data_IF_761847527548
#
_entry.id   IF_761847527548
#
_cell.length_a   1.000
_cell.length_b   1.000
_cell.length_c   1.000
_cell.angle_alpha   90.00
_cell.angle_beta   90.00
_cell.angle_gamma   90.00
#
_symmetry.space_group_name_H-M   'P 1'
#
loop_
_entity.id
_entity.type
_entity.pdbx_description
1 polymer ?
#
# COMPACT_ATOMS: atom_id res chain seq x y z
N UNK A 1 -10.04 18.17 -15.94
CA UNK A 1 -10.52 19.64 -15.98
C UNK A 1 -11.46 19.90 -17.25
N UNK A 2 -11.01 19.63 -18.32
CA UNK A 2 -11.67 20.01 -19.80
C UNK A 2 -12.66 19.11 -19.52
N UNK A 3 -12.80 17.01 -19.37
CA UNK A 3 -13.85 16.64 -19.90
C UNK A 3 -15.00 17.11 -18.22
N UNK A 4 -14.47 17.69 -17.18
CA UNK A 4 -15.82 18.02 -16.23
C UNK A 4 -16.50 19.45 -16.42
N UNK A 5 -15.65 20.21 -17.79
CA UNK A 5 -16.21 21.43 -17.87
C UNK A 5 -15.75 22.91 -16.75
N UNK A 6 -15.09 22.47 -15.63
CA UNK A 6 -14.54 22.79 -14.63
C UNK A 6 -12.76 23.79 -15.57
N UNK A 7 -12.85 25.14 -14.93
CA UNK A 7 -11.61 25.99 -15.51
C UNK A 7 -10.74 25.87 -13.75
N UNK A 8 -9.41 25.72 -14.60
CA UNK A 8 -8.62 25.80 -13.39
C UNK A 8 -8.93 27.04 -12.26
N UNK A 9 -9.19 27.84 -12.76
CA UNK A 9 -9.81 28.80 -11.79
C UNK A 9 -10.77 28.75 -10.80
N UNK A 10 -11.39 27.80 -11.09
CA UNK A 10 -12.62 27.89 -10.29
C UNK A 10 -12.29 26.47 -9.49
N UNK A 11 -11.06 26.15 -9.50
CA UNK A 11 -10.73 24.91 -8.27
C UNK A 11 -10.51 25.82 -6.90
N UNK A 12 -11.06 25.05 -5.73
CA UNK A 12 -10.56 25.98 -4.20
C UNK A 12 -9.51 25.16 -4.10
N UNK A 13 -8.38 24.38 -4.14
CA UNK A 13 -7.34 24.03 -3.99
C UNK A 13 -6.51 22.83 -5.11
N UNK A 14 -5.58 22.93 -5.02
CA UNK A 14 -4.81 21.44 -5.46
C UNK A 14 -4.10 20.42 -4.89
N UNK A 15 -4.40 19.55 -4.98
CA UNK A 15 -3.77 18.32 -4.04
C UNK A 15 -2.80 17.32 -4.69
N UNK A 16 -1.65 17.69 -4.50
CA UNK A 16 -0.75 16.82 -4.65
C UNK A 16 0.46 16.04 -3.97
N UNK A 17 0.49 14.87 -4.33
CA UNK A 17 1.66 14.06 -3.13
C UNK A 17 2.50 14.53 -3.37
N UNK A 18 3.39 14.54 -1.88
CA UNK A 18 4.79 15.20 -1.91
C UNK A 18 5.26 13.94 -1.44
N UNK A 19 5.07 12.79 -0.25
CA UNK A 19 5.65 11.71 -0.16
C UNK A 19 4.98 11.08 0.06
N UNK A 20 5.29 9.53 0.56
CA UNK A 20 6.68 8.92 0.30
C UNK A 20 7.06 8.45 -1.12
N UNK A 21 7.95 8.90 -1.77
CA UNK A 21 8.01 8.10 -3.69
C UNK A 21 9.42 8.68 -4.24
N UNK A 22 9.83 8.53 -5.27
CA UNK A 22 11.01 8.87 -5.83
C UNK A 22 10.79 10.26 -6.29
N UNK A 23 12.01 10.76 -5.64
CA UNK A 23 12.04 12.45 -5.62
C UNK A 23 11.93 13.16 -6.93
N UNK A 24 12.53 12.06 -8.01
CA UNK A 24 12.52 12.73 -9.27
C UNK A 24 11.14 12.40 -9.73
N UNK A 25 9.91 11.57 -9.44
CA UNK A 25 8.42 11.47 -9.73
C UNK A 25 7.90 12.48 -9.13
N UNK A 26 8.03 12.68 -7.61
CA UNK A 26 7.25 13.81 -6.83
C UNK A 26 7.50 15.23 -7.41
N UNK A 27 8.81 15.42 -7.98
CA UNK A 27 9.63 16.07 -8.13
C UNK A 27 8.28 17.14 -9.53
N UNK A 28 7.95 16.07 -10.43
CA UNK A 28 7.58 16.75 -11.35
C UNK A 28 5.79 16.93 -10.93
N UNK A 29 5.23 15.96 -10.32
CA UNK A 29 3.89 16.37 -9.87
C UNK A 29 3.82 17.83 -9.06
N UNK A 30 4.35 17.72 -8.02
CA UNK A 30 4.78 19.19 -6.89
C UNK A 30 4.84 20.86 -8.05
N UNK A 31 6.49 20.15 -8.82
CA UNK A 31 6.37 21.13 -9.71
C UNK A 31 4.87 21.98 -10.35
N UNK A 32 4.16 20.82 -10.92
CA UNK A 32 2.84 20.99 -12.12
C UNK A 32 2.10 21.58 -11.33
N UNK A 33 2.21 21.36 -9.69
CA UNK A 33 0.99 21.63 -9.07
C UNK A 33 1.03 23.03 -8.41
N UNK A 34 2.39 23.16 -7.95
CA UNK A 34 2.57 24.23 -8.01
C UNK A 34 2.69 25.96 -9.11
N UNK A 35 3.05 25.52 -10.10
CA UNK A 35 2.69 26.21 -11.51
C UNK A 35 1.38 26.39 -11.34
N UNK A 36 0.08 25.77 -11.29
CA UNK A 36 -1.53 25.50 -11.36
C UNK A 36 -1.59 26.79 -10.10
N UNK A 37 -1.26 26.49 -9.18
CA UNK A 37 -1.58 27.36 -7.70
C UNK A 37 -1.22 28.53 -7.81
N UNK A 38 0.38 29.31 -8.47
CA UNK A 38 0.50 30.18 -8.57
C UNK A 38 0.00 31.05 -9.39
N UNK A 39 -0.51 30.37 -10.73
CA UNK A 39 -1.16 31.06 -12.22
C UNK A 39 -2.64 31.21 -11.37
N UNK A 40 -3.30 30.74 -11.16
CA UNK A 40 -4.53 30.98 -10.58
C UNK A 40 -5.13 31.38 -9.26
N UNK A 41 -3.66 31.60 -8.40
CA UNK A 41 -3.66 32.11 -6.65
C UNK A 41 -4.30 31.26 -6.00
N UNK A 42 -4.46 29.62 -6.25
CA UNK A 42 -5.30 29.13 -5.21
C UNK A 42 -4.65 28.22 -4.63
N UNK A 43 -4.64 27.76 -3.41
CA UNK A 43 -4.43 26.91 -2.22
C UNK A 43 -3.38 25.85 -3.01
N UNK A 44 -2.53 25.11 -2.20
CA UNK A 44 -1.81 23.78 -2.78
C UNK A 44 -2.04 22.91 -1.23
N UNK A 45 -2.44 21.43 -1.58
CA UNK A 45 -2.27 20.79 -0.46
C UNK A 45 -1.57 19.71 -0.36
N UNK A 46 -0.69 19.44 -0.09
CA UNK A 46 0.51 18.46 0.11
C UNK A 46 -0.30 17.30 0.63
N UNK A 47 -0.18 15.77 0.22
CA UNK A 47 -0.52 14.74 0.42
C UNK A 47 0.75 13.66 0.87
N UNK A 48 0.11 12.85 2.16
CA UNK A 48 0.78 11.98 2.06
C UNK A 48 0.36 11.00 1.51
N UNK A 49 0.77 9.87 0.05
CA UNK A 49 0.53 8.80 -0.41
C UNK A 49 -0.28 7.88 -0.01
N UNK A 50 0.36 6.87 1.54
CA UNK A 50 -0.35 5.89 1.87
C UNK A 50 -1.45 6.81 2.65
N UNK A 51 -1.40 8.03 2.86
CA UNK A 51 -2.68 8.36 3.75
C UNK A 51 -3.63 8.88 2.78
N UNK A 52 -3.60 9.12 1.22
CA UNK A 52 -4.38 8.77 0.37
C UNK A 52 -5.20 7.37 0.12
N UNK A 53 -4.57 5.85 0.31
CA UNK A 53 -4.46 5.13 -0.11
C UNK A 53 -5.72 4.60 1.27
N UNK A 54 -5.69 5.15 2.43
CA UNK A 54 -6.76 4.20 3.37
C UNK A 54 -7.33 5.80 3.25
N UNK A 55 -7.89 7.02 2.84
CA UNK A 55 -8.92 7.72 3.06
C UNK A 55 -9.69 7.48 2.07
N UNK A 56 -9.85 7.33 0.40
CA UNK A 56 -10.07 6.92 -0.46
C UNK A 56 -11.13 6.10 0.01
N UNK A 57 -10.96 5.23 0.94
CA UNK A 57 -12.48 4.11 1.24
C UNK A 57 -13.21 5.11 2.12
N UNK A 58 -13.01 6.06 2.70
CA UNK A 58 -14.48 7.33 2.90
C UNK A 58 -14.97 7.75 1.71
N UNK A 59 -14.38 8.24 0.56
CA UNK A 59 -15.09 8.63 -0.46
C UNK A 59 -15.92 6.94 -1.05
N UNK A 60 -15.35 5.76 -1.08
CA UNK A 60 -15.66 4.97 -1.86
C UNK A 60 -17.11 4.59 -0.40
N UNK A 61 -16.85 4.35 0.58
CA UNK A 61 -18.01 3.80 1.42
C UNK A 61 -18.76 4.54 2.15
N UNK A 62 -18.61 5.99 2.00
CA UNK A 62 -19.53 7.05 2.96
C UNK A 62 -18.24 7.40 3.92
N UNK A 63 -18.44 8.65 4.34
CA UNK A 63 -17.65 9.09 5.66
C UNK A 63 -18.49 8.84 6.82
N UNK A 64 -19.70 8.37 6.83
CA UNK A 64 -20.37 8.06 7.93
C UNK A 64 -20.31 6.34 8.33
N UNK A 65 -19.84 6.15 7.40
CA UNK A 65 -19.40 4.10 7.25
C UNK A 65 -17.96 3.90 7.80
N UNK A 66 -17.18 4.89 6.98
CA UNK A 66 -15.56 4.79 7.71
C UNK A 66 -15.71 6.01 8.57
N UNK A 67 -15.31 5.64 9.33
CA UNK A 67 -15.68 6.83 10.81
C UNK A 67 -14.03 6.62 11.48
N UNK A 68 -13.09 7.74 11.77
CA UNK A 68 -12.32 7.40 12.49
C UNK A 68 -12.62 7.03 13.98
N UNK A 69 -12.27 6.33 14.58
CA UNK A 69 -10.82 5.13 14.07
C UNK A 69 -11.09 4.41 13.32
N UNK A 70 -10.28 3.97 12.32
CA UNK A 70 -10.34 2.82 11.94
C UNK A 70 -9.15 2.32 11.75
N UNK A 71 -8.87 1.21 10.91
CA UNK A 71 -7.81 -0.24 10.91
C UNK A 71 -7.59 -0.39 9.39
N UNK A 72 -6.51 0.62 9.11
CA UNK A 72 -6.16 0.37 7.17
C UNK A 72 -5.36 -0.69 7.66
N UNK A 73 -5.23 -1.82 6.71
CA UNK A 73 -4.51 -2.80 5.81
C UNK A 73 -4.32 -1.99 4.60
N UNK A 74 -2.80 -1.63 3.89
CA UNK A 74 -2.53 -0.91 3.22
C UNK A 74 -1.86 -2.45 2.35
N UNK A 75 -2.08 -2.78 0.78
CA UNK A 75 -1.37 -4.06 0.62
C UNK A 75 -1.06 -3.52 -0.96
N UNK A 76 -0.28 -3.58 -1.46
CA UNK A 76 0.45 -3.79 -2.66
C UNK A 76 1.59 -3.98 -3.04
N UNK A 77 1.98 -4.54 -4.56
CA UNK A 77 3.29 -4.57 -4.89
C UNK A 77 4.51 -4.08 -4.58
N UNK A 78 4.40 -2.09 -3.84
CA UNK A 78 5.54 -1.97 -2.88
C UNK A 78 5.37 -1.94 -1.05
N UNK A 79 4.19 -2.22 -0.98
CA UNK A 79 3.75 -1.54 0.62
C UNK A 79 2.96 -2.84 1.14
N UNK A 80 3.39 -3.62 2.66
CA UNK A 80 2.78 -4.02 3.35
C UNK A 80 2.24 -3.26 5.02
N UNK A 81 1.25 -2.46 5.15
CA UNK A 81 1.38 -1.86 6.48
C UNK A 81 -0.14 -1.88 6.71
N UNK A 82 0.15 -1.99 8.26
CA UNK A 82 -1.05 -1.93 8.95
C UNK A 82 -1.07 -0.64 10.29
N UNK A 83 -2.27 -0.07 9.69
CA UNK A 83 -2.42 1.37 10.49
C UNK A 83 -3.19 1.65 11.39
N UNK A 84 -3.17 2.06 12.58
CA UNK A 84 -4.25 2.60 12.91
C UNK A 84 -4.20 4.03 12.78
N UNK A 85 -5.84 4.14 11.57
CA UNK A 85 -5.91 5.61 11.65
C UNK A 85 -7.14 6.53 12.31
N UNK A 86 -6.55 7.38 13.38
CA UNK A 86 -7.18 8.16 14.29
C UNK A 86 -7.88 9.40 14.01
N UNK A 87 -7.04 9.90 12.56
CA UNK A 87 -7.67 11.26 11.98
C UNK A 87 -7.13 11.18 10.59
N UNK A 88 -7.28 12.62 10.08
CA UNK A 88 -6.44 12.49 9.10
C UNK A 88 -5.16 13.56 10.32
N UNK A 89 -3.96 12.62 9.32
CA UNK A 89 -2.85 13.11 9.46
C UNK A 89 -2.73 12.58 11.09
N UNK A 90 -3.29 11.76 11.75
CA UNK A 90 -2.91 10.91 13.07
C UNK A 90 -3.01 9.93 12.72
N UNK A 91 -1.54 9.03 12.58
CA UNK A 91 -1.56 7.41 12.41
C UNK A 91 -0.64 6.91 13.09
N UNK A 92 -1.05 5.40 13.57
CA UNK A 92 0.22 4.78 14.04
C UNK A 92 -0.03 3.50 13.45
N UNK A 93 1.63 3.37 13.46
CA UNK A 93 1.86 2.02 12.33
C UNK A 93 2.11 0.56 13.16
N UNK A 94 1.10 0.09 12.79
CA UNK A 94 1.26 -1.29 13.95
C UNK A 94 2.43 -2.15 13.39
N UNK A 95 2.23 -2.33 12.17
CA UNK A 95 3.32 -3.13 11.66
C UNK A 95 3.37 -2.62 10.20
N UNK A 96 4.46 -3.42 9.63
CA UNK A 96 5.12 -3.10 8.48
C UNK A 96 5.48 -4.07 7.53
N UNK A 97 5.94 -4.48 6.46
CA UNK A 97 6.69 -5.53 5.96
C UNK A 97 8.43 -5.17 6.23
N UNK A 98 8.89 -6.18 6.13
CA UNK A 98 10.03 -6.51 6.77
C UNK A 98 11.03 -6.73 5.50
N UNK A 99 10.68 -7.14 4.64
CA UNK A 99 11.44 -7.52 3.09
C UNK A 99 10.20 -7.68 1.78
N UNK A 100 10.11 -8.18 1.13
CA UNK A 100 9.27 -8.14 0.02
C UNK A 100 7.83 -8.22 0.69
N UNK A 101 7.06 -7.14 -0.40
CA UNK A 101 5.58 -6.74 -0.05
C UNK A 101 4.57 -8.15 -0.33
N UNK A 102 3.17 -8.31 -0.32
CA UNK A 102 2.88 -9.33 -0.56
C UNK A 102 2.49 -9.03 -2.40
N UNK A 103 1.95 -8.64 -2.99
CA UNK A 103 2.36 -8.33 -4.09
C UNK A 103 3.23 -8.56 -4.59
N UNK A 104 4.13 -7.99 -4.51
CA UNK A 104 5.67 -8.41 -4.82
C UNK A 104 5.89 -10.18 -5.06
N UNK A 105 5.33 -10.81 -3.97
CA UNK A 105 5.72 -12.31 -3.84
C UNK A 105 5.08 -12.58 -4.44
N UNK A 106 3.71 -12.31 -5.06
CA UNK A 106 2.79 -12.84 -6.04
C UNK A 106 3.17 -12.89 -7.39
N UNK A 107 3.56 -11.78 -7.67
CA UNK A 107 4.45 -11.49 -9.02
C UNK A 107 6.01 -12.43 -9.30
N UNK A 108 6.94 -12.71 -8.29
CA UNK A 108 8.07 -13.29 -8.08
C UNK A 108 7.66 -14.42 -8.37
N UNK A 109 6.61 -15.15 -7.62
CA UNK A 109 5.69 -16.38 -7.50
C UNK A 109 5.37 -16.80 -9.07
N UNK A 110 4.38 -15.88 -9.30
CA UNK A 110 4.22 -16.04 -11.16
C UNK A 110 5.09 -16.57 -11.97
N UNK A 111 6.57 -15.61 -11.98
CA UNK A 111 7.19 -15.44 -12.76
C UNK A 111 8.32 -16.49 -12.48
N UNK A 112 8.30 -17.20 -11.22
CA UNK A 112 8.90 -18.76 -11.26
C UNK A 112 8.43 -19.87 -11.85
N UNK A 113 6.81 -19.22 -11.90
CA UNK A 113 5.98 -20.74 -12.21
C UNK A 113 6.00 -20.82 -13.88
N UNK A 114 6.36 -19.74 -14.06
CA UNK A 114 6.35 -18.89 -15.73
C UNK A 114 5.81 -18.49 -16.05
N UNK A 115 4.30 -18.00 -15.83
CA UNK A 115 3.23 -17.32 -16.13
C UNK A 115 3.56 -16.34 -16.74
N UNK A 116 2.62 -16.06 -18.00
CA UNK A 116 2.36 -15.10 -18.57
C UNK A 116 2.23 -13.44 -17.50
N UNK A 117 3.19 -12.32 -17.01
CA UNK A 117 2.63 -11.61 -15.94
C UNK A 117 2.62 -9.79 -16.59
N UNK A 118 2.06 -9.79 -18.24
CA UNK A 118 1.66 -8.82 -18.45
C UNK A 118 0.72 -7.93 -18.05
N UNK A 119 -0.35 -8.22 -17.19
CA UNK A 119 -1.25 -7.62 -16.50
C UNK A 119 -0.95 -7.75 -15.37
N UNK A 120 0.15 -7.95 -14.57
CA UNK A 120 0.68 -8.23 -13.20
C UNK A 120 0.77 -9.80 -12.65
N UNK A 121 1.64 -9.94 -12.05
CA UNK A 121 1.70 -11.56 -11.23
C UNK A 121 0.65 -12.09 -10.44
N UNK A 122 -0.04 -11.27 -10.12
CA UNK A 122 -1.23 -10.92 -9.05
C UNK A 122 -2.39 -12.16 -9.13
N UNK A 123 -2.71 -11.28 -10.36
CA UNK A 123 -4.16 -11.93 -11.25
C UNK A 123 -3.58 -13.39 -11.72
N UNK A 124 -2.44 -13.44 -12.60
CA UNK A 124 -2.47 -15.02 -13.05
C UNK A 124 -2.53 -16.10 -12.29
N UNK A 125 -1.69 -15.66 -10.99
CA UNK A 125 -1.31 -16.77 -9.70
C UNK A 125 -2.53 -16.78 -9.49
N UNK A 126 -3.31 -16.14 -9.22
CA UNK A 126 -4.86 -15.94 -8.51
C UNK A 126 -5.31 -16.95 -9.32
N UNK A 127 -5.71 -16.64 -10.60
CA UNK A 127 -6.40 -17.77 -11.69
C UNK A 127 -5.46 -18.77 -11.60
N UNK A 128 -4.20 -19.28 -11.31
CA UNK A 128 -3.45 -20.60 -11.32
C UNK A 128 -4.24 -21.27 -10.30
N UNK A 129 -4.17 -20.49 -9.26
CA UNK A 129 -3.99 -21.07 -7.75
C UNK A 129 -5.82 -21.85 -7.51
N UNK A 130 -6.91 -21.40 -8.68
CA UNK A 130 -7.99 -22.19 -8.45
C UNK A 130 -8.57 -23.33 -8.62
N UNK A 131 -7.02 -24.00 -9.66
CA UNK A 131 -7.20 -25.34 -10.32
C UNK A 131 -6.13 -26.15 -9.09
N UNK A 132 -5.62 -25.57 -8.36
CA UNK A 132 -4.54 -26.53 -7.36
C UNK A 132 -4.94 -26.87 -5.98
N UNK A 133 -4.44 -27.67 -5.43
CA UNK A 133 -4.48 -28.35 -4.40
C UNK A 133 -3.70 -27.11 -3.26
N UNK A 134 -4.29 -26.50 -2.24
CA UNK A 134 -4.06 -25.91 -1.29
C UNK A 134 -2.89 -26.01 -0.89
N UNK A 135 -3.14 -27.66 -0.37
CA UNK A 135 -2.92 -28.67 0.82
C UNK A 135 -1.24 -29.36 0.04
N UNK A 136 -1.63 -29.54 -1.02
CA UNK A 136 -0.30 -30.09 -1.54
C UNK A 136 0.92 -29.83 -1.52
N UNK A 137 1.47 -28.62 -1.08
CA UNK A 137 2.95 -28.27 -0.07
C UNK A 137 2.56 -27.48 1.07
N UNK A 138 3.54 -28.01 2.03
CA UNK A 138 3.26 -27.30 3.52
C UNK A 138 4.42 -26.09 3.62
N UNK A 139 4.13 -25.52 3.27
CA UNK A 139 4.71 -24.14 3.13
C UNK A 139 5.06 -23.48 4.36
N UNK A 140 5.85 -22.95 4.90
CA UNK A 140 5.71 -22.37 5.97
C UNK A 140 4.97 -21.24 6.27
N UNK A 141 3.98 -20.42 7.47
CA UNK A 141 3.58 -19.70 7.09
C UNK A 141 4.55 -18.67 7.96
N UNK A 142 4.73 -17.08 7.06
CA UNK A 142 5.85 -16.52 7.56
C UNK A 142 6.16 -15.91 9.25
N UNK A 143 7.22 -15.43 9.82
CA UNK A 143 7.08 -15.18 11.13
C UNK A 143 5.77 -15.55 11.87
N UNK A 144 5.59 -16.86 12.20
CA UNK A 144 4.99 -17.62 12.94
C UNK A 144 5.11 -18.12 14.10
N UNK A 145 6.24 -17.51 14.75
CA UNK A 145 6.60 -17.72 16.12
C UNK A 145 6.43 -16.24 16.68
N UNK A 146 6.53 -15.09 15.51
CA UNK A 146 6.86 -13.74 16.24
C UNK A 146 5.32 -13.38 16.44
N UNK A 147 5.45 -12.86 17.81
CA UNK A 147 3.77 -11.88 18.16
C UNK A 147 3.69 -10.71 18.27
N UNK A 148 4.00 -10.27 16.56
CA UNK A 148 4.07 -8.41 16.04
C UNK A 148 3.40 -8.88 14.86
N UNK A 149 2.57 -7.49 14.86
CA UNK A 149 2.42 -7.11 12.99
C UNK A 149 2.79 -7.34 11.85
N UNK A 150 4.04 -7.93 12.00
CA UNK A 150 5.28 -7.24 10.42
C UNK A 150 4.96 -8.57 9.87
N UNK A 151 5.20 -8.28 8.51
CA UNK A 151 5.20 -9.33 7.39
C UNK A 151 6.54 -9.38 6.70
N UNK A 152 6.75 -10.64 6.51
CA UNK A 152 7.80 -11.23 5.56
C UNK A 152 7.68 -11.90 4.40
N UNK A 153 7.96 -12.16 3.45
CA UNK A 153 7.49 -12.66 2.50
C UNK A 153 8.48 -13.54 1.70
N UNK A 154 10.29 -13.33 2.36
CA UNK A 154 11.16 -13.89 1.46
C UNK A 154 11.24 -15.03 1.66
N UNK A 155 11.38 -15.49 3.28
CA UNK A 155 11.44 -17.42 3.58
C UNK A 155 10.27 -17.97 2.76
N UNK A 156 8.88 -18.06 2.47
CA UNK A 156 7.77 -18.41 1.62
C UNK A 156 8.37 -18.09 0.12
N UNK A 157 9.10 -17.10 -0.49
CA UNK A 157 9.50 -17.10 -1.84
C UNK A 157 10.34 -18.00 -1.78
N UNK A 158 11.63 -18.57 -0.74
CA UNK A 158 12.60 -19.20 -1.22
C UNK A 158 11.85 -20.56 -0.69
N UNK A 159 10.75 -20.79 -0.21
CA UNK A 159 10.22 -22.33 -0.09
C UNK A 159 9.63 -22.86 -1.39
N UNK A 160 9.08 -21.87 -1.94
CA UNK A 160 8.60 -21.86 -3.61
C UNK A 160 9.23 -21.98 -4.74
N UNK A 161 10.74 -21.14 -4.59
CA UNK A 161 11.33 -21.36 -5.40
C UNK A 161 11.92 -22.91 -5.34
N UNK A 162 12.75 -23.54 -4.09
CA UNK A 162 13.12 -24.96 -3.81
C UNK A 162 12.12 -26.11 -4.69
N UNK A 163 10.93 -25.34 -3.85
CA UNK A 163 9.54 -26.50 -4.66
C UNK A 163 9.44 -26.80 -6.14
N UNK A 164 10.02 -25.68 -6.91
CA UNK A 164 9.71 -25.42 -8.95
C UNK A 164 10.94 -25.83 -8.67
N UNK A 165 12.13 -26.08 -8.24
CA UNK A 165 13.24 -26.36 -8.86
C UNK A 165 13.25 -28.04 -8.62
N UNK A 166 12.42 -28.36 -7.44
CA UNK A 166 12.70 -29.75 -7.12
C UNK A 166 11.58 -30.60 -8.42
N UNK A 167 10.56 -29.68 -8.27
CA UNK A 167 9.70 -30.71 -9.28
C UNK A 167 9.02 -30.37 -10.14
N UNK A 168 9.95 -29.05 -10.84
CA UNK A 168 9.31 -28.50 -12.48
C UNK A 168 10.81 -28.97 -13.03
N UNK A 169 12.00 -29.11 -12.50
CA UNK A 169 12.80 -29.66 -13.32
C UNK A 169 14.15 -28.98 -13.46
N UNK A 170 13.69 -27.50 -12.95
CA UNK A 170 14.84 -26.61 -12.89
C UNK A 170 16.16 -26.53 -12.96
N UNK A 171 17.39 -26.61 -13.20
CA UNK A 171 18.79 -26.75 -12.63
C UNK A 171 18.89 -26.16 -11.19
N UNK A 172 19.71 -26.67 -10.45
CA UNK A 172 20.07 -25.79 -9.19
C UNK A 172 21.12 -25.12 -9.53
N UNK A 173 20.84 -23.72 -9.24
CA UNK A 173 22.23 -22.67 -9.37
C UNK A 173 21.73 -22.25 -10.72
N UNK A 174 20.71 -22.18 -11.62
CA UNK A 174 20.38 -21.56 -12.70
C UNK A 174 20.67 -20.07 -11.91
N UNK A 175 21.37 -19.13 -12.89
CA UNK A 175 21.76 -17.65 -12.54
C UNK A 175 20.43 -16.80 -12.65
N UNK A 176 19.86 -16.66 -13.75
CA UNK A 176 18.67 -16.36 -14.60
C UNK A 176 17.01 -16.93 -13.30
N UNK A 177 17.11 -18.03 -13.06
CA UNK A 177 16.14 -18.37 -12.10
C UNK A 177 16.52 -18.14 -10.81
N UNK A 178 17.73 -17.91 -10.28
CA UNK A 178 18.20 -17.13 -8.45
C UNK A 178 17.93 -15.68 -9.01
N UNK A 179 17.84 -15.11 -10.05
CA UNK A 179 18.16 -13.62 -10.31
C UNK A 179 16.63 -13.06 -10.37
N UNK A 180 15.26 -14.20 -10.33
CA UNK A 180 13.82 -13.40 -10.22
C UNK A 180 13.96 -13.44 -8.89
N UNK A 181 14.51 -14.33 -7.67
CA UNK A 181 14.35 -14.03 -6.34
C UNK A 181 15.52 -12.46 -5.61
N UNK A 182 15.83 -12.39 -6.24
CA UNK A 182 16.72 -11.35 -6.20
C UNK A 182 16.05 -9.75 -5.43
N UNK A 183 15.91 -9.43 -4.76
CA UNK A 183 15.68 -7.93 -4.08
C UNK A 183 15.89 -6.91 -5.20
N UNK A 184 14.97 -5.97 -6.26
CA UNK A 184 15.10 -5.17 -6.38
C UNK A 184 15.22 -5.30 -7.98
N UNK A 185 15.75 -6.83 -8.30
CA UNK A 185 15.76 -6.70 -9.95
C UNK A 185 14.69 -7.20 -11.01
N UNK A 186 14.38 -6.47 -12.10
CA UNK A 186 13.63 -6.74 -12.72
C UNK A 186 13.38 -7.92 -13.84
N UNK A 187 13.07 -8.81 -13.35
CA UNK A 187 13.46 -9.83 -14.89
C UNK A 187 13.05 -10.00 -15.98
N UNK A 188 14.37 -10.39 -16.34
CA UNK A 188 14.29 -10.28 -18.09
C UNK A 188 13.24 -11.27 -18.67
N UNK A 189 12.79 -11.05 -19.97
CA UNK A 189 12.03 -12.04 -20.72
C UNK A 189 12.59 -13.43 -21.01
N UNK A 190 14.01 -13.35 -20.93
CA UNK A 190 14.58 -14.27 -21.01
C UNK A 190 14.69 -15.74 -20.09
N UNK A 191 14.71 -15.20 -18.68
CA UNK A 191 14.26 -15.59 -17.65
C UNK A 191 12.71 -16.57 -18.02
N UNK A 192 11.83 -16.29 -18.36
CA UNK A 192 10.65 -16.92 -18.73
C UNK A 192 10.88 -18.57 -19.25
N UNK A 193 12.00 -18.50 -19.76
CA UNK A 193 12.51 -19.95 -20.90
C UNK A 193 12.98 -21.19 -20.09
N UNK A 194 13.28 -21.16 -19.11
CA UNK A 194 13.58 -21.85 -17.75
C UNK A 194 12.13 -22.99 -17.42
N UNK A 195 11.07 -23.12 -17.89
CA UNK A 195 10.26 -23.57 -18.22
C UNK A 195 9.27 -24.16 -19.28
N UNK A 196 10.37 -23.81 -20.23
CA UNK A 196 9.30 -24.53 -21.27
C UNK A 196 8.81 -26.19 -21.72
N UNK A 197 7.66 -26.30 -22.04
CA UNK A 197 6.87 -27.48 -22.53
C UNK A 197 7.74 -27.92 -23.67
N UNK A 198 8.20 -27.33 -24.86
CA UNK A 198 8.78 -28.06 -25.55
C UNK A 198 9.11 -29.24 -25.99
N UNK A 199 8.50 -30.47 -26.52
CA UNK A 199 8.90 -31.43 -26.82
C UNK A 199 8.54 -32.59 -25.79
N UNK A 200 7.49 -31.71 -25.02
CA UNK A 200 7.05 -32.84 -23.74
C UNK A 200 5.93 -33.47 -24.68
N UNK A 201 5.51 -35.08 -23.70
CA UNK A 201 4.31 -35.22 -24.42
C UNK A 201 2.82 -34.21 -23.29
N UNK A 202 1.65 -34.46 -24.14
CA UNK A 202 0.79 -33.69 -23.52
C UNK A 202 0.10 -34.08 -21.59
N UNK A 203 0.15 -35.28 -21.43
CA UNK A 203 0.54 -36.12 -20.07
C UNK A 203 1.50 -35.44 -19.84
N UNK A 204 2.71 -35.07 -19.84
CA UNK A 204 3.49 -34.66 -19.33
C UNK A 204 3.46 -32.89 -18.61
N UNK A 205 3.15 -32.15 -20.25
CA UNK A 205 2.41 -30.78 -19.94
C UNK A 205 1.02 -31.04 -18.80
N UNK A 206 0.06 -31.51 -18.84
CA UNK A 206 -1.29 -31.62 -18.16
C UNK A 206 -0.35 -31.95 -16.23
N UNK A 207 0.37 -32.89 -16.42
CA UNK A 207 1.13 -32.99 -14.97
C UNK A 207 1.94 -31.66 -14.59
N UNK A 208 2.66 -31.43 -15.73
CA UNK A 208 3.10 -29.85 -14.89
C UNK A 208 2.45 -29.02 -14.81
N UNK A 209 1.21 -28.71 -15.38
CA UNK A 209 0.61 -27.63 -15.18
C UNK A 209 0.15 -27.72 -13.88
N UNK A 210 -0.68 -28.83 -13.56
CA UNK A 210 -0.92 -29.46 -12.69
C UNK A 210 -0.13 -29.81 -11.26
N UNK A 211 0.82 -29.55 -11.31
CA UNK A 211 1.98 -29.33 -10.69
C UNK A 211 1.85 -28.06 -10.22
N UNK A 212 2.40 -27.02 -11.26
CA UNK A 212 2.35 -25.41 -10.87
C UNK A 212 1.33 -25.06 -9.91
N UNK A 213 -0.03 -25.61 -10.56
CA UNK A 213 -1.64 -25.12 -10.00
C UNK A 213 -1.22 -25.35 -8.42
N UNK A 214 -0.78 -26.59 -8.05
CA UNK A 214 -0.68 -26.57 -6.85
C UNK A 214 0.35 -26.17 -6.16
N UNK A 215 1.36 -25.84 -6.38
CA UNK A 215 2.37 -24.15 -6.04
C UNK A 215 1.85 -23.54 -5.61
N UNK A 216 1.17 -22.67 -6.58
CA UNK A 216 0.07 -21.63 -6.51
C UNK A 216 -0.85 -21.44 -5.49
N UNK A 217 -2.01 -22.23 -5.59
CA UNK A 217 -2.88 -22.97 -4.18
C UNK A 217 -2.35 -22.90 -2.80
N UNK A 218 -1.26 -23.47 -2.76
CA UNK A 218 -0.22 -23.61 -1.60
C UNK A 218 0.25 -22.38 -1.25
N UNK A 219 0.68 -21.79 -1.95
CA UNK A 219 1.57 -20.49 -1.36
C UNK A 219 0.75 -19.54 -1.38
N UNK A 220 -0.72 -19.52 -2.10
CA UNK A 220 -1.52 -18.13 -2.01
C UNK A 220 -1.93 -18.92 -0.27
N UNK A 221 -2.63 -19.56 -0.04
CA UNK A 221 -3.01 -20.40 1.35
C UNK A 221 -1.92 -19.92 2.30
N UNK A 222 -0.35 -19.91 1.93
CA UNK A 222 0.48 -19.40 3.57
C UNK A 222 0.33 -18.15 3.23
N UNK A 223 0.68 -17.64 2.45
CA UNK A 223 0.52 -16.02 2.29
C UNK A 223 -0.54 -15.30 2.84
N UNK A 224 -1.47 -16.24 2.82
CA UNK A 224 -3.24 -15.24 3.14
C UNK A 224 -3.35 -15.37 4.76
N UNK A 225 -2.81 -16.87 4.85
CA UNK A 225 -2.98 -16.99 6.21
C UNK A 225 -2.01 -16.47 7.03
N UNK A 226 -0.55 -15.88 7.00
CA UNK A 226 0.06 -14.54 7.43
C UNK A 226 -0.86 -13.56 7.17
N UNK A 227 -1.21 -12.91 6.20
CA UNK A 227 -2.11 -11.64 6.36
C UNK A 227 -3.28 -11.87 7.43
N UNK A 228 -3.85 -12.50 7.70
CA UNK A 228 -5.21 -12.91 8.71
C UNK A 228 -4.45 -12.79 10.09
N UNK A 229 -3.15 -13.81 9.86
CA UNK A 229 -2.68 -13.55 11.72
C UNK A 229 -2.02 -12.54 11.56
N UNK A 230 -1.95 -11.43 11.24
CA UNK A 230 -1.11 -10.30 11.36
C UNK A 230 -2.10 -8.98 11.83
N UNK A 231 -3.44 -9.46 10.75
CA UNK A 231 -4.77 -8.27 10.99
C UNK A 231 -5.26 -8.92 12.33
N UNK A 232 -5.48 -9.66 12.84
CA UNK A 232 -6.20 -10.20 13.93
C UNK A 232 -5.28 -9.87 14.84
N UNK A 233 -4.65 -9.38 15.07
CA UNK A 233 -3.34 -9.15 16.13
C UNK A 233 -3.63 -7.73 16.42
N UNK A 234 -3.58 -7.42 14.68
CA UNK A 234 -3.79 -5.57 14.70
C UNK A 234 -4.80 -4.92 15.11
N UNK A 235 -6.14 -5.47 15.16
CA UNK A 235 -7.51 -5.49 15.64
C UNK A 235 -6.74 -4.87 17.14
N UNK A 236 -6.08 -6.52 18.11
CA UNK A 236 -6.12 -6.30 19.43
C UNK A 236 -5.30 -5.06 19.53
N UNK A 237 -4.25 -4.72 18.93
CA UNK A 237 -3.34 -3.91 18.81
C UNK A 237 -3.92 -1.74 18.86
N UNK A 238 -4.77 -2.77 18.00
CA UNK A 238 -5.63 -0.77 17.94
C UNK A 238 -6.40 -0.90 18.92
N UNK A 239 -7.49 -1.76 19.34
CA UNK A 239 -7.75 -1.43 20.67
C UNK A 239 -7.22 -1.03 22.32
N UNK A 240 -6.25 -1.76 22.31
CA UNK A 240 -5.39 -1.23 23.21
C UNK A 240 -4.63 0.34 23.00
N UNK A 241 -4.04 0.51 21.96
CA UNK A 241 -3.61 1.63 21.65
C UNK A 241 -4.38 3.03 21.97
N UNK A 242 -5.85 2.66 21.27
CA UNK A 242 -6.94 3.53 21.45
C UNK A 242 -7.21 3.72 22.69
N UNK A 243 -7.20 2.55 23.85
CA UNK A 243 -7.69 2.92 25.27
C UNK A 243 -6.40 3.69 26.13
N UNK A 244 -5.04 3.31 25.57
CA UNK A 244 -3.87 3.81 26.67
C UNK A 244 -4.28 5.63 26.60
N UNK A 245 -4.41 5.75 27.53
CA UNK A 245 -4.82 7.21 27.98
C UNK A 245 -5.80 7.81 28.58
N UNK A 246 -7.53 7.29 28.17
CA UNK A 246 -8.40 7.61 28.59
C UNK A 246 -8.81 6.63 30.14
N UNK A 247 -8.41 7.43 30.99
CA UNK A 247 -9.53 7.19 32.33
C UNK A 247 -10.83 7.18 32.07
N UNK A 248 -11.32 5.57 32.35
CA UNK A 248 -12.46 5.45 32.62
C UNK A 248 -13.41 6.31 31.63
N UNK A 249 -13.52 6.80 30.52
CA UNK A 249 -14.87 7.40 29.54
C UNK A 249 -15.00 7.34 28.23
N UNK A 250 -15.76 5.75 27.68
CA UNK A 250 -15.97 5.61 26.99
C UNK A 250 -14.63 5.29 25.93
N UNK A 251 -15.11 3.59 25.95
CA UNK A 251 -14.00 2.52 24.78
C UNK A 251 -14.25 3.20 23.53
N UNK A 252 -13.11 3.58 23.62
CA UNK A 252 -12.48 3.80 21.64
C UNK A 252 -12.73 2.74 21.15
N UNK A 253 -13.59 2.43 20.04
CA UNK A 253 -13.07 1.48 19.45
C UNK A 253 -13.42 0.97 18.20
N UNK A 254 -12.99 0.74 17.12
CA UNK A 254 -12.63 1.10 15.82
C UNK A 254 -14.07 0.97 14.70
N UNK A 255 -13.83 1.79 14.21
CA UNK A 255 -14.96 1.48 13.53
C UNK A 255 -15.66 0.73 11.71
N UNK A 256 -14.22 0.11 11.83
CA UNK A 256 -14.18 -0.48 10.02
C UNK A 256 -12.55 -1.02 10.55
N UNK A 257 -12.94 -2.20 9.33
CA UNK A 257 -11.36 -2.18 8.88
C UNK A 257 -11.21 -1.93 7.15
N UNK A 258 -10.07 -1.28 7.40
CA UNK A 258 -10.51 -0.99 5.26
C UNK A 258 -9.22 -1.42 4.55
N UNK A 259 -9.16 -1.88 3.63
CA UNK A 259 -7.93 -2.85 2.85
C UNK A 259 -7.94 -2.51 1.57
N UNK A 260 -7.01 -1.33 1.37
CA UNK A 260 -6.53 -0.98 0.36
C UNK A 260 -4.98 -1.10 -0.66
N UNK A 261 -4.91 -0.89 -1.73
CA UNK A 261 -3.53 -1.63 -2.76
C UNK A 261 -4.38 -2.15 -3.95
N UNK A 262 -3.10 -2.78 -4.55
CA UNK A 262 -3.72 -3.73 -5.90
C UNK A 262 -4.23 -5.25 -5.23
N UNK A 263 -3.45 -5.73 -4.22
CA UNK A 263 -3.82 -6.86 -3.50
C UNK A 263 -4.89 -6.67 -3.42
N UNK A 264 -5.48 -5.94 -2.73
CA UNK A 264 -7.05 -5.82 -2.30
C UNK A 264 -8.02 -6.24 -3.39
N UNK A 265 -7.97 -6.38 -4.73
CA UNK A 265 -8.65 -7.26 -5.36
C UNK A 265 -8.41 -8.10 -5.76
N UNK A 266 -7.49 -9.33 -5.20
CA UNK A 266 -7.45 -10.64 -4.91
C UNK A 266 -8.76 -10.93 -3.99
N UNK A 267 -9.51 -12.02 -4.84
CA UNK A 267 -10.69 -12.83 -3.82
C UNK A 267 -10.41 -13.49 -2.48
N UNK A 268 -9.42 -13.94 -2.59
CA UNK A 268 -8.88 -14.95 -1.70
C UNK A 268 -8.62 -14.20 -0.55
N UNK A 269 -7.86 -13.28 -0.50
CA UNK A 269 -7.89 -12.03 0.16
C UNK A 269 -8.91 -11.46 0.87
N UNK A 270 -9.19 -10.75 0.22
CA UNK A 270 -10.92 -10.26 0.88
C UNK A 270 -11.62 -11.19 1.12
N UNK A 271 -11.76 -12.39 0.93
CA UNK A 271 -12.88 -13.67 1.28
C UNK A 271 -12.25 -14.00 3.26
N UNK A 272 -10.74 -14.04 2.88
CA UNK A 272 -10.36 -14.35 4.77
C UNK A 272 -10.09 -12.80 5.44
N UNK A 273 -9.75 -11.94 5.06
CA UNK A 273 -10.19 -10.90 5.71
C UNK A 273 -11.96 -10.31 6.12
N UNK A 274 -12.85 -10.66 5.08
CA UNK A 274 -13.79 -10.64 5.62
C UNK A 274 -14.23 -11.57 6.82
N UNK A 275 -13.67 -12.63 7.40
CA UNK A 275 -14.23 -13.49 8.11
C UNK A 275 -13.10 -13.00 9.17
N UNK A 276 -12.16 -12.06 9.48
CA UNK A 276 -11.19 -11.69 10.13
C UNK A 276 -11.86 -10.54 10.42
N UNK A 277 -13.27 -9.52 10.10
CA UNK A 277 -13.60 -8.77 10.09
C UNK A 277 -14.83 -8.92 10.97
N UNK A 278 -15.85 -10.28 10.54
CA UNK A 278 -16.68 -10.62 11.32
C UNK A 278 -16.25 -11.14 12.58
N UNK A 279 -15.30 -11.56 12.11
CA UNK A 279 -14.74 -12.46 13.79
C UNK A 279 -14.52 -11.26 15.31
N UNK A 280 -14.06 -10.08 14.76
CA UNK A 280 -14.14 -8.93 15.53
C UNK A 280 -15.44 -7.99 14.99
N UNK A 281 -16.30 -8.15 14.63
CA UNK A 281 -17.78 -7.62 14.86
C UNK A 281 -17.76 -6.37 13.99
N UNK A 282 -16.51 -6.07 13.05
CA UNK A 282 -16.60 -4.83 11.84
C UNK A 282 -16.57 -5.11 10.71
N UNK A 283 -17.62 -4.11 9.94
CA UNK A 283 -17.38 -4.13 8.78
C UNK A 283 -15.76 -4.04 7.94
N UNK A 284 -15.52 -4.71 7.02
CA UNK A 284 -15.08 -4.84 6.12
C UNK A 284 -15.11 -3.83 4.77
N UNK A 285 -14.50 -2.87 4.89
CA UNK A 285 -14.66 -2.08 3.54
C UNK A 285 -13.58 -1.72 2.56
N UNK A 286 -13.60 -2.01 1.11
CA UNK A 286 -12.40 -2.31 0.39
C UNK A 286 -13.46 -1.26 -0.58
N UNK A 287 -12.03 -0.19 -1.42
CA UNK A 287 -12.25 1.10 -2.38
C UNK A 287 -13.21 -0.05 -3.96
N UNK A 288 -13.59 -0.11 -4.82
CA UNK A 288 -13.37 -0.35 -6.19
C UNK A 288 -11.90 -0.44 -6.44
N UNK A 289 -12.24 -1.41 -7.36
CA UNK A 289 -11.05 -1.62 -7.59
C UNK A 289 -10.00 -0.63 -8.73
N UNK A 290 -10.79 0.11 -9.31
CA UNK A 290 -10.09 0.81 -10.39
C UNK A 290 -9.38 2.32 -9.25
N UNK A 291 -9.79 1.91 -7.83
CA UNK A 291 -9.33 3.11 -6.93
C UNK A 291 -8.49 2.46 -5.81
N UNK A 292 -7.65 0.87 -5.89
CA UNK A 292 -7.06 0.52 -4.93
C UNK A 292 -5.83 0.34 -5.83
N UNK A 293 -5.62 0.65 -7.26
CA UNK A 293 -4.11 0.77 -7.45
C UNK A 293 -3.63 2.75 -7.39
N UNK A 294 -2.48 3.37 -7.60
CA UNK A 294 -2.29 4.36 -7.55
C UNK A 294 -2.99 5.23 -8.45
N UNK A 295 -3.52 6.25 -8.16
CA UNK A 295 -4.72 6.93 -9.08
C UNK A 295 -5.17 8.47 -8.11
N UNK A 296 -5.23 9.86 -9.17
CA UNK A 296 -5.45 10.95 -8.82
C UNK A 296 -6.42 11.22 -7.84
N UNK A 297 -7.71 10.34 -8.16
CA UNK A 297 -9.10 10.20 -7.36
C UNK A 297 -8.37 10.12 -5.71
N UNK A 298 -7.74 9.19 -5.29
CA UNK A 298 -7.11 9.51 -3.77
C UNK A 298 -6.60 10.76 -3.10
N UNK A 299 -5.78 10.88 -4.22
CA UNK A 299 -4.84 12.41 -3.49
C UNK A 299 -5.90 13.68 -3.66
N UNK A 300 -6.97 13.41 -4.24
CA UNK A 300 -7.94 14.39 -4.41
C UNK A 300 -8.57 14.40 -3.60
N UNK A 301 -9.02 13.17 -2.92
CA UNK A 301 -9.94 12.93 -1.86
C UNK A 301 -9.27 13.35 -0.24
N UNK A 302 -8.12 12.72 -0.08
CA UNK A 302 -7.26 13.32 0.74
C UNK A 302 -7.02 14.45 0.92
N UNK A 303 -6.96 15.18 -0.06
CA UNK A 303 -7.15 17.13 -0.09
C UNK A 303 -8.10 17.64 0.26
N UNK A 304 -9.50 16.77 -0.17
CA UNK A 304 -10.57 17.89 0.52
C UNK A 304 -10.72 17.59 1.61
N UNK A 305 -10.65 15.91 1.98
CA UNK A 305 -10.64 15.96 3.85
C UNK A 305 -9.79 17.15 4.22
N UNK A 306 -7.82 17.30 4.20
CA UNK A 306 -7.22 17.87 4.65
C UNK A 306 -7.28 19.39 4.46
N UNK A 307 -8.24 20.17 3.60
CA UNK A 307 -8.50 21.14 2.94
C UNK A 307 -10.02 21.56 4.32
N UNK A 308 -10.63 20.95 4.07
CA UNK A 308 -11.77 21.22 5.60
C UNK A 308 -10.88 20.88 6.82
N UNK A 309 -9.91 20.62 7.06
CA UNK A 309 -9.46 20.93 8.14
C UNK A 309 -8.49 22.04 8.46
N UNK A 310 -8.40 23.22 7.27
CA UNK A 310 -7.81 24.11 7.10
C UNK A 310 -6.16 23.62 6.94
N UNK A 311 -5.51 22.38 6.49
CA UNK A 311 -4.36 21.86 6.14
C UNK A 311 -3.85 22.42 4.90
N UNK A 312 -4.21 23.46 4.24
CA UNK A 312 -3.68 23.79 2.85
C UNK A 312 -2.46 24.83 2.98
N UNK A 313 -1.61 24.85 2.25
CA UNK A 313 -0.90 25.61 2.35
C UNK A 313 -1.16 26.91 1.17
N UNK A 314 -0.79 28.33 1.41
CA UNK A 314 -0.97 29.30 0.81
C UNK A 314 -0.64 29.20 -0.86
N UNK A 315 -1.18 29.22 -1.66
CA UNK A 315 -0.19 29.90 -2.97
C UNK A 315 1.00 30.46 -2.73
N UNK A 316 1.39 29.37 -4.02
CA UNK A 316 3.13 30.04 -4.03
C UNK A 316 3.21 31.13 -4.99
N UNK A 317 4.30 31.96 -4.55
CA UNK A 317 4.53 32.94 -5.34
C UNK A 317 4.49 32.63 -7.23
N UNK A 318 4.02 33.55 -8.08
CA UNK A 318 4.07 33.42 -9.39
C UNK A 318 5.67 32.90 -9.97
N UNK A 319 6.20 32.06 -10.32
CA UNK A 319 7.46 32.66 -11.07
C UNK A 319 7.27 33.46 -12.06
N UNK A 320 7.86 34.58 -11.54
CA UNK A 320 8.18 35.86 -12.53
C UNK A 320 9.86 35.26 -13.40
N UNK A 321 9.65 34.63 -14.27
CA UNK A 321 10.58 34.33 -15.67
C UNK A 321 12.04 35.04 -15.22
N UNK A 322 12.72 35.22 -14.38
CA UNK A 322 14.35 35.37 -14.33
C UNK A 322 15.06 34.59 -14.73
N UNK A 323 15.77 35.33 -15.94
CA UNK A 323 16.92 34.38 -16.85
C UNK A 323 17.68 33.96 -15.62
N UNK A 324 17.74 33.02 -15.67
CA UNK A 324 18.71 31.37 -15.00
C UNK A 324 19.62 31.75 -14.31
N UNK A 325 20.32 32.79 -13.90
CA UNK A 325 20.93 33.85 -12.82
C UNK A 325 20.69 33.96 -10.99
N UNK A 326 19.70 33.23 -10.77
CA UNK A 326 19.51 33.00 -9.54
C UNK A 326 20.06 33.95 -8.77
N UNK A 327 19.74 35.53 -9.32
CA UNK A 327 20.03 36.61 -7.84
C UNK A 327 19.00 37.84 -7.49
N UNK A 328 17.76 37.17 -7.82
CA UNK A 328 16.72 37.92 -7.22
C UNK A 328 16.31 37.39 -6.09
N UNK A 329 16.27 37.34 -5.05
CA UNK A 329 16.15 37.47 -4.12
C UNK A 329 14.74 36.85 -3.35
N UNK A 330 13.68 37.06 -3.86
CA UNK A 330 12.26 35.89 -3.35
C UNK A 330 12.51 34.65 -3.36
N UNK A 331 12.63 34.53 -2.15
CA UNK A 331 12.27 32.69 -1.25
C UNK A 331 11.34 32.03 -1.58
N UNK A 332 11.29 31.92 -3.50
CA UNK A 332 10.57 30.87 -3.55
C UNK A 332 9.88 30.15 -2.28
N UNK A 333 8.67 30.19 -2.24
CA UNK A 333 8.03 29.18 -1.27
C UNK A 333 7.95 27.68 -1.42
N UNK A 334 8.99 26.68 -1.70
CA UNK A 334 9.11 25.84 -2.23
C UNK A 334 8.04 24.59 -1.40
N UNK A 335 7.04 23.49 -1.85
CA UNK A 335 6.76 23.25 -1.38
C UNK A 335 7.46 21.66 -1.28
N UNK A 336 7.79 21.07 0.16
CA UNK A 336 9.20 20.29 0.35
C UNK A 336 8.53 18.67 -0.08
N UNK A 337 9.62 18.45 -0.43
CA UNK A 337 9.50 16.76 -1.50
C UNK A 337 9.72 16.16 -0.11
N UNK A 338 9.07 15.19 0.27
CA UNK A 338 9.57 14.27 1.48
C UNK A 338 9.57 12.23 1.02
N UNK A 339 10.67 12.24 -0.02
CA UNK A 339 11.10 11.05 -0.48
C UNK A 339 10.40 9.91 0.67
N UNK A 340 11.05 10.25 2.09
CA UNK A 340 11.14 9.24 3.08
C UNK A 340 10.25 10.24 4.17
N UNK A 341 8.91 9.71 4.03
CA UNK A 341 7.84 10.41 4.93
C UNK A 341 7.12 8.99 5.91
N UNK A 342 7.35 8.98 6.68
CA UNK A 342 6.53 8.01 7.56
C UNK A 342 5.60 8.37 7.77
N UNK A 343 4.82 7.06 7.99
CA UNK A 343 3.08 7.67 7.79
C UNK A 343 2.54 7.95 9.60
N UNK A 344 3.27 8.47 10.27
CA UNK A 344 3.10 8.82 11.70
C UNK A 344 3.38 8.00 12.73
N UNK A 345 3.60 7.80 13.97
CA UNK A 345 4.47 6.97 15.06
C UNK A 345 4.26 5.42 14.69
N UNK A 346 5.46 5.02 15.14
CA UNK A 346 5.13 3.47 15.09
C UNK A 346 5.22 2.86 15.97
N UNK A 347 3.90 2.16 16.50
CA UNK A 347 4.07 1.22 17.95
C UNK A 347 4.95 0.22 18.34
N UNK A 348 5.77 0.36 19.65
CA UNK A 348 6.64 0.01 20.11
C UNK A 348 6.56 -1.28 20.51
N UNK A 349 5.75 -1.96 20.35
CA UNK A 349 5.93 -3.83 20.14
C UNK A 349 6.17 -4.26 18.33
N UNK A 350 5.65 -3.27 17.52
CA UNK A 350 6.18 -3.18 15.83
C UNK A 350 8.04 -3.40 16.30
N UNK A 351 8.38 -4.06 15.12
CA UNK A 351 10.21 -4.66 15.02
C UNK A 351 10.59 -2.54 14.49
N UNK A 352 11.49 -2.65 15.19
CA UNK A 352 11.83 -0.90 14.46
C UNK A 352 12.43 -1.07 13.33
N UNK A 353 12.99 0.10 12.78
CA UNK A 353 13.69 -0.19 11.67
C UNK A 353 15.36 -0.35 12.05
N UNK A 354 15.55 -1.57 10.89
CA UNK A 354 17.28 -1.68 10.96
C UNK A 354 17.79 -0.29 11.62
N UNK A 355 18.99 -0.77 12.16
CA UNK A 355 19.76 0.65 12.70
C UNK A 355 20.21 1.59 11.24
N UNK A 356 20.05 1.26 10.35
CA UNK A 356 21.04 1.86 9.18
C UNK A 356 20.03 3.41 8.74
N UNK A 357 18.84 3.84 9.46
CA UNK A 357 18.29 4.21 9.22
C UNK A 357 18.15 5.72 10.34
N UNK A 358 18.96 5.58 11.27
CA UNK A 358 18.90 6.43 12.85
C UNK A 358 19.73 7.71 12.37
N UNK A 359 20.33 8.28 11.20
CA UNK A 359 20.88 9.17 10.77
C UNK A 359 20.44 9.58 9.80
N UNK A 360 19.20 10.95 9.90
CA UNK A 360 19.44 11.94 9.56
C UNK A 360 17.76 12.83 9.67
N UNK A 361 17.47 13.72 10.46
CA UNK A 361 16.26 14.11 10.52
C UNK A 361 15.10 13.96 10.76
N UNK A 362 14.39 13.50 11.55
CA UNK A 362 13.03 13.52 11.41
C UNK A 362 12.32 14.90 11.28
N UNK A 363 12.10 15.05 10.02
CA UNK A 363 10.42 16.64 10.23
C UNK A 363 9.21 15.99 10.85
N UNK A 364 9.06 16.71 11.91
CA UNK A 364 7.96 16.77 12.68
C UNK A 364 7.11 16.49 11.71
N UNK A 365 6.13 15.79 12.44
CA UNK A 365 4.44 15.65 12.01
C UNK A 365 4.14 16.79 11.74
N UNK A 366 3.47 17.15 10.63
CA UNK A 366 2.36 18.52 10.54
C UNK A 366 1.38 18.36 11.43
N UNK A 367 1.37 18.73 12.57
CA UNK A 367 0.21 18.88 13.36
C UNK A 367 -0.30 20.43 13.53
N UNK A 368 -1.57 20.12 13.49
CA UNK A 368 -1.94 21.70 13.71
C UNK A 368 -2.03 21.91 14.95
N UNK A 369 -1.17 23.10 15.00
CA UNK A 369 -1.18 23.98 16.40
C UNK A 369 -2.82 23.91 17.15
N UNK A 370 -3.26 23.13 17.78
CA UNK A 370 -4.10 23.23 19.50
C UNK A 370 -5.76 23.43 18.82
N UNK A 371 -6.26 22.82 17.87
CA UNK A 371 -7.80 23.14 17.86
C UNK A 371 -8.47 21.87 18.45
N UNK A 372 -9.56 21.71 19.37
CA UNK A 372 -10.09 20.52 19.90
C UNK A 372 -10.52 19.80 18.30
N UNK A 373 -10.83 18.46 18.26
CA UNK A 373 -11.32 18.13 16.90
C UNK A 373 -12.99 18.18 17.75
N UNK A 374 -14.18 18.88 17.74
CA UNK A 374 -14.95 18.96 17.46
C UNK A 374 -15.86 18.40 16.16
N UNK A 375 -16.73 17.58 15.75
CA UNK A 375 -17.58 16.93 14.87
C UNK A 375 -17.80 17.87 13.59
N UNK A 376 -16.65 18.05 12.63
CA UNK A 376 -17.10 18.69 11.64
C UNK A 376 -17.23 17.78 10.69
N UNK A 377 -18.95 17.61 10.46
CA UNK A 377 -19.38 16.77 9.58
C UNK A 377 -19.19 17.53 7.74
N UNK A 378 -18.32 17.47 7.03
CA UNK A 378 -18.11 17.85 6.02
C UNK A 378 -19.63 17.97 5.10
N UNK A 379 -19.89 19.24 4.62
CA UNK A 379 -21.02 19.57 3.72
C UNK A 379 -20.98 18.61 3.04
N UNK A 380 -22.25 18.09 2.46
CA UNK A 380 -23.10 17.13 1.67
C UNK A 380 -22.87 17.80 0.17
N UNK A 381 -22.00 16.62 -0.44
CA UNK A 381 -22.25 16.90 -1.73
C UNK A 381 -23.50 16.01 -2.31
N UNK A 382 -23.92 16.97 -3.28
CA UNK A 382 -25.32 16.52 -4.21
C UNK A 382 -25.16 15.45 -4.93
#
# INVERSE_FOLDING_TARGET
LRDAGVAASDLSAVAVTVGPGLSMCLRVGVVAAQDVCAQHNIPIVPVHHMEAHGLVARLAGGTERVKFPFLALLVSGGHNQLILTRGVGDHVILGSTLDDALGEAYDKTARLLGLDVGGGGGPALEALAVEGDENAYKFPVPLRRRKNCDFSYAGLKTAVRLAVERDLGVPEGDAAFTAVCAPGQVPRPEHARVLTEAGMSDEAVEARHKTKADIAASFQKAAVKHLEERTKRAVEWAGDVLNEGEGTRGMASLSCIVVAGGVAANATVRESLSAVASDAGLPLVTPPAKWCTDNGVMVAWAGVERLALGLAEEPPAPWLGGDGDGKDGGERREVPLLPRWPLGSRDERATGETKSSKKKGMAAPLTPAGGEASDLVAPGIP
#
